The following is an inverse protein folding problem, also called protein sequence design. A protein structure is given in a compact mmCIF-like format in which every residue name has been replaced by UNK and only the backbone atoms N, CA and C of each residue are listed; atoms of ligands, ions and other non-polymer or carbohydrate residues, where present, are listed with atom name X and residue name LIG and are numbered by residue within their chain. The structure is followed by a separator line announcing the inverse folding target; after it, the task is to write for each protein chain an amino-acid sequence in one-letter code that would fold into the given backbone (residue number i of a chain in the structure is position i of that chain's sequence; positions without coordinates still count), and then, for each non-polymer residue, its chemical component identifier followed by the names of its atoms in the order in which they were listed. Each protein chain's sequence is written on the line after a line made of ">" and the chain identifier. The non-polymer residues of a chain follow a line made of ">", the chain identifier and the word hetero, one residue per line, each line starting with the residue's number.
data_IF_353728985071
#
_entry.id   IF_353728985071
#
_cell.length_a   1.000
_cell.length_b   1.000
_cell.length_c   1.000
_cell.angle_alpha   90.00
_cell.angle_beta   90.00
_cell.angle_gamma   90.00
#
_symmetry.space_group_name_H-M   'P 1'
#
loop_
_entity.id
_entity.type
_entity.pdbx_description
1 polymer ?
#
# COMPACT_ATOMS: atom_id res chain seq x y z
N UNK A 1 13.77 -11.46 15.06
CA UNK A 1 15.34 -10.92 13.95
C UNK A 1 15.12 -9.85 13.61
N UNK A 2 14.20 -9.50 12.71
CA UNK A 2 14.21 -8.33 11.99
C UNK A 2 14.52 -6.68 12.90
N UNK A 3 13.66 -6.65 13.77
CA UNK A 3 13.89 -5.35 14.70
C UNK A 3 15.54 -5.42 15.30
N UNK A 4 16.42 -6.22 15.72
CA UNK A 4 17.95 -6.55 16.19
C UNK A 4 18.18 -5.76 15.10
N UNK A 5 18.59 -6.76 14.12
CA UNK A 5 19.23 -6.08 12.74
C UNK A 5 18.79 -4.65 12.61
N UNK A 6 17.82 -4.09 12.52
CA UNK A 6 17.32 -2.72 12.18
C UNK A 6 18.28 -1.84 13.23
N UNK A 7 17.87 -2.02 14.47
CA UNK A 7 18.89 -1.68 15.55
C UNK A 7 20.30 -1.27 14.99
N UNK A 8 20.93 -2.44 14.43
CA UNK A 8 22.52 -2.82 14.31
C UNK A 8 23.14 -1.98 13.03
N UNK A 9 21.97 -1.79 11.99
CA UNK A 9 22.27 -1.25 11.40
C UNK A 9 21.97 0.54 11.18
N UNK A 10 21.06 1.19 12.30
CA UNK A 10 21.04 2.50 12.36
C UNK A 10 22.06 2.66 13.53
N UNK A 11 22.64 1.68 14.27
CA UNK A 11 23.58 2.42 14.97
C UNK A 11 25.39 2.40 14.11
N UNK A 12 25.12 1.27 13.13
CA UNK A 12 26.77 1.29 12.40
C UNK A 12 26.10 2.81 11.37
N UNK A 13 25.14 2.46 10.62
CA UNK A 13 24.79 3.97 9.97
C UNK A 13 25.08 5.55 10.65
N UNK A 14 24.92 5.56 11.72
CA UNK A 14 25.17 6.85 12.36
C UNK A 14 27.20 6.78 12.93
N UNK A 15 27.66 5.59 13.06
CA UNK A 15 28.87 5.37 13.61
C UNK A 15 29.70 5.56 12.02
N UNK A 16 29.48 5.34 11.21
CA UNK A 16 29.91 5.45 9.58
C UNK A 16 29.59 7.02 9.16
N UNK A 17 29.00 8.09 9.66
CA UNK A 17 28.50 8.76 9.27
C UNK A 17 27.70 9.14 8.12
N UNK A 18 26.87 7.81 7.88
CA UNK A 18 26.09 7.94 6.80
C UNK A 18 24.58 8.46 6.86
N UNK A 19 24.28 9.52 5.99
CA UNK A 19 22.86 9.87 6.12
C UNK A 19 21.59 9.34 5.73
N UNK A 20 21.78 8.39 4.86
CA UNK A 20 20.77 7.46 4.25
C UNK A 20 21.24 5.72 4.39
N UNK A 21 19.78 5.20 4.53
CA UNK A 21 20.33 3.96 4.78
C UNK A 21 19.17 3.27 3.65
N UNK A 22 19.84 2.55 2.65
CA UNK A 22 19.22 1.99 1.32
C UNK A 22 18.25 0.51 1.86
N UNK A 23 17.70 0.13 1.89
CA UNK A 23 16.76 -1.34 1.79
C UNK A 23 16.50 -1.69 0.38
N UNK A 24 16.59 -3.13 0.35
CA UNK A 24 16.20 -3.85 -0.70
C UNK A 24 14.75 -4.14 -1.42
N UNK A 25 13.89 -3.48 -0.04
CA UNK A 25 12.37 -3.75 -0.59
C UNK A 25 12.08 -3.22 -1.80
N UNK A 26 10.82 -3.98 -2.41
CA UNK A 26 10.54 -3.95 -3.65
C UNK A 26 8.99 -3.91 -4.21
N UNK A 27 8.33 -3.42 -4.89
CA UNK A 27 6.97 -3.29 -5.04
C UNK A 27 6.45 -4.68 -4.07
N UNK A 28 6.52 -6.07 -4.31
CA UNK A 28 5.83 -6.89 -3.80
C UNK A 28 6.28 -7.24 -2.46
N UNK A 29 7.40 -6.31 -1.57
CA UNK A 29 7.07 -6.55 -0.22
C UNK A 29 6.40 -5.70 0.44
N UNK A 30 6.52 -3.91 -0.07
CA UNK A 30 5.20 -3.42 0.28
C UNK A 30 3.98 -3.63 -0.12
N UNK A 31 3.22 -4.16 -1.50
CA UNK A 31 2.23 -4.88 -1.25
C UNK A 31 1.58 -5.87 0.00
N UNK A 32 2.82 -7.06 0.41
CA UNK A 32 2.77 -7.79 1.27
C UNK A 32 2.35 -7.55 2.64
N UNK A 33 3.54 -5.87 2.76
CA UNK A 33 3.11 -5.38 4.09
C UNK A 33 1.96 -4.67 4.41
N UNK A 34 1.09 -4.07 3.13
CA UNK A 34 -0.11 -3.55 3.81
C UNK A 34 -1.42 -4.40 3.48
N UNK A 35 -0.97 -5.71 3.20
CA UNK A 35 -2.19 -6.60 3.41
C UNK A 35 -2.12 -7.36 4.53
N UNK A 36 -1.32 -7.36 5.13
CA UNK A 36 -0.33 -8.09 6.18
C UNK A 36 -0.98 -6.91 6.90
N UNK A 37 -0.88 -5.49 7.27
CA UNK A 37 -1.65 -4.44 8.15
C UNK A 37 -2.92 -4.51 8.29
N UNK A 38 -3.26 -4.56 6.78
CA UNK A 38 -5.06 -4.50 6.56
C UNK A 38 -5.65 -5.89 6.65
N UNK A 39 -5.24 -6.97 6.53
CA UNK A 39 -5.86 -8.04 7.72
C UNK A 39 -5.69 -8.39 8.63
N UNK A 40 -4.47 -8.33 9.41
CA UNK A 40 -3.77 -8.65 10.49
C UNK A 40 -4.00 -7.86 11.91
N UNK A 41 -3.72 -6.65 11.60
CA UNK A 41 -3.55 -5.40 12.44
C UNK A 41 -5.16 -4.47 12.00
N UNK A 42 -5.25 -4.41 11.14
CA UNK A 42 -6.48 -3.58 10.70
C UNK A 42 -6.02 -2.20 10.98
N UNK A 43 -4.86 -2.05 9.89
CA UNK A 43 -4.51 -0.59 9.38
C UNK A 43 -4.27 -0.81 8.12
N UNK A 44 -4.73 1.02 7.56
CA UNK A 44 -4.22 0.99 5.96
C UNK A 44 -2.83 1.60 6.48
N UNK A 45 -1.41 0.63 5.99
CA UNK A 45 -0.60 0.96 5.96
C UNK A 45 0.12 -0.11 6.17
N UNK A 46 1.75 0.63 4.93
CA UNK A 46 2.61 0.36 3.54
C UNK A 46 3.97 0.92 4.36
N UNK A 47 5.19 0.92 3.52
CA UNK A 47 6.19 0.92 3.55
C UNK A 47 6.28 1.77 2.68
N UNK A 48 6.92 3.40 2.63
CA UNK A 48 7.04 4.38 1.75
C UNK A 48 8.00 4.28 1.27
N UNK A 49 8.56 4.54 -0.21
CA UNK A 49 9.53 4.54 -0.66
C UNK A 49 11.16 5.22 0.30
N UNK A 50 10.35 6.41 0.93
CA UNK A 50 11.47 7.06 2.28
C UNK A 50 10.55 7.61 3.07
N UNK A 51 11.13 6.77 4.04
CA UNK A 51 10.73 7.59 5.45
C UNK A 51 12.08 7.98 6.29
N UNK A 52 11.78 8.30 7.29
CA UNK A 52 12.66 9.02 8.44
C UNK A 52 12.50 7.95 9.35
N UNK A 53 13.71 7.56 10.15
CA UNK A 53 13.87 6.24 11.30
C UNK A 53 12.79 7.14 12.18
N UNK A 54 12.75 5.92 13.07
CA UNK A 54 11.69 6.20 13.97
C UNK A 54 12.37 6.79 15.36
N UNK A 55 14.13 6.64 15.32
CA UNK A 55 14.57 7.49 16.48
C UNK A 55 15.20 8.97 16.03
N UNK A 56 14.72 9.18 14.39
CA UNK A 56 14.98 10.43 14.11
C UNK A 56 16.15 11.12 13.30
N UNK A 57 17.16 9.40 13.49
CA UNK A 57 18.39 10.10 13.42
C UNK A 57 19.21 9.61 11.74
N UNK A 58 18.21 8.68 10.89
CA UNK A 58 18.61 8.26 9.60
C UNK A 58 17.44 8.18 8.87
N UNK A 59 17.48 8.67 7.42
CA UNK A 59 16.68 8.26 6.53
C UNK A 59 16.64 7.14 5.84
N UNK A 60 15.91 6.44 5.61
CA UNK A 60 15.68 4.78 5.00
C UNK A 60 15.09 5.45 3.61
N UNK A 61 15.37 4.48 2.84
CA UNK A 61 15.56 4.69 1.40
C UNK A 61 14.68 3.53 0.65
N UNK A 62 14.06 3.61 -0.44
CA UNK A 62 14.11 2.45 -0.80
C UNK A 62 14.10 2.21 -2.14
N UNK A 63 14.82 2.26 -2.93
CA UNK A 63 15.13 2.68 -4.74
C UNK A 63 14.51 1.28 -5.54
N UNK A 64 14.32 0.14 -4.84
CA UNK A 64 13.52 -0.75 -5.86
C UNK A 64 11.79 -0.47 -5.40
N UNK A 65 11.70 0.60 -4.50
CA UNK A 65 10.08 0.05 -4.23
C UNK A 65 9.09 0.26 -5.42
N UNK A 66 8.77 0.58 -6.73
CA UNK A 66 8.56 0.69 -7.59
C UNK A 66 8.83 -0.93 -8.87
N UNK A 67 10.05 -1.43 -8.76
CA UNK A 67 10.02 -2.59 -8.84
C UNK A 67 9.56 -3.94 -8.74
N UNK A 68 9.25 -5.12 -9.56
CA UNK A 68 8.14 -6.09 -9.15
C UNK A 68 9.52 -7.17 -8.87
N UNK A 69 9.13 -7.93 -7.78
CA UNK A 69 10.13 -9.04 -7.60
C UNK A 69 10.88 -9.91 -8.91
N UNK A 70 9.78 -10.27 -9.47
CA UNK A 70 10.23 -11.14 -10.75
C UNK A 70 11.42 -10.49 -11.75
N UNK A 71 11.45 -8.72 -11.83
CA UNK A 71 12.14 -8.17 -12.61
C UNK A 71 13.37 -8.02 -11.91
N UNK A 72 13.26 -7.26 -10.41
CA UNK A 72 14.91 -7.58 -9.51
C UNK A 72 15.95 -9.49 -9.80
N UNK A 73 14.55 -10.17 -9.69
CA UNK A 73 15.22 -11.91 -9.75
C UNK A 73 15.89 -12.33 -10.99
N UNK A 74 15.19 -11.44 -11.70
CA UNK A 74 15.89 -11.89 -13.57
C UNK A 74 16.95 -11.31 -13.75
N UNK A 75 17.09 -9.78 -13.17
CA UNK A 75 18.10 -8.88 -13.16
C UNK A 75 19.28 -9.39 -12.38
N UNK A 76 19.17 -9.77 -11.69
CA UNK A 76 20.40 -10.61 -10.56
C UNK A 76 20.58 -12.07 -11.12
N UNK A 77 19.88 -12.53 -11.96
CA UNK A 77 20.32 -14.16 -12.32
C UNK A 77 20.79 -13.91 -13.80
N UNK A 78 20.26 -12.81 -14.69
CA UNK A 78 21.95 -12.42 -15.55
C UNK A 78 22.74 -12.02 -15.07
N UNK A 79 23.35 -10.74 -13.99
CA UNK A 79 24.23 -10.42 -13.30
C UNK A 79 25.12 -11.46 -12.80
N UNK A 80 23.97 -12.60 -12.38
CA UNK A 80 24.97 -13.85 -11.42
C UNK A 80 25.61 -13.53 -10.35
N UNK A 81 25.14 -12.57 -9.42
CA UNK A 81 24.79 -12.20 -8.41
C UNK A 81 24.99 -13.49 -7.13
N UNK A 82 26.27 -13.43 -6.56
CA UNK A 82 26.18 -14.47 -5.80
C UNK A 82 24.95 -14.11 -4.35
N UNK A 83 23.77 -14.91 -4.68
CA UNK A 83 22.70 -15.47 -3.34
C UNK A 83 23.41 -15.92 -2.66
N UNK A 84 22.86 -15.63 -1.14
CA UNK A 84 22.99 -16.61 -0.05
C UNK A 84 22.06 -17.17 -0.08
N UNK A 85 21.84 -17.98 0.01
CA UNK A 85 20.36 -18.79 0.51
C UNK A 85 19.87 -18.31 1.82
N UNK A 86 18.79 -18.25 2.05
CA UNK A 86 18.64 -17.93 3.46
C UNK A 86 17.25 -18.73 4.10
N UNK A 87 17.47 -20.04 4.46
CA UNK A 87 16.83 -20.38 4.91
C UNK A 87 15.95 -20.45 6.06
N UNK A 88 16.50 -19.44 6.97
CA UNK A 88 15.91 -18.93 8.53
C UNK A 88 14.74 -17.75 8.30
N UNK A 89 14.06 -17.48 7.51
CA UNK A 89 13.13 -16.45 7.23
C UNK A 89 11.84 -16.56 6.43
N UNK A 90 12.23 -17.78 5.10
CA UNK A 90 11.13 -18.46 4.20
C UNK A 90 10.65 -19.26 4.23
N UNK A 91 11.18 -20.13 4.92
CA UNK A 91 10.70 -21.55 4.89
C UNK A 91 9.67 -22.40 5.61
N UNK A 92 8.95 -21.49 6.71
CA UNK A 92 7.79 -22.00 7.40
C UNK A 92 6.78 -21.72 6.30
N UNK A 93 5.78 -22.83 6.21
CA UNK A 93 4.61 -22.56 4.89
C UNK A 93 3.79 -21.83 5.64
N UNK A 94 3.45 -21.28 6.95
CA UNK A 94 2.53 -20.92 7.18
C UNK A 94 2.31 -19.47 7.75
N UNK A 95 4.07 -19.13 6.85
CA UNK A 95 3.67 -17.87 8.13
C UNK A 95 2.42 -17.13 6.86
N UNK A 96 2.37 -15.37 7.85
CA UNK A 96 1.21 -15.18 7.60
C UNK A 96 1.87 -14.08 5.90
N UNK A 97 2.95 -14.07 5.54
CA UNK A 97 3.56 -13.39 4.51
C UNK A 97 3.26 -14.16 3.81
N UNK A 98 3.46 -15.83 3.85
CA UNK A 98 3.99 -16.62 2.28
C UNK A 98 2.32 -16.97 1.96
N UNK A 99 1.00 -16.71 2.90
CA UNK A 99 -0.51 -16.88 2.62
C UNK A 99 -0.70 -15.72 1.83
N UNK A 100 -0.24 -14.27 2.25
CA UNK A 100 -0.63 -13.44 1.18
C UNK A 100 0.18 -12.73 0.18
N UNK A 101 1.39 -13.55 -0.40
CA UNK A 101 1.92 -13.43 -1.91
C UNK A 101 1.27 -14.60 -2.19
N UNK A 102 0.79 -15.21 -1.98
CA UNK A 102 0.42 -16.62 -2.72
C UNK A 102 -1.43 -16.24 -3.01
N UNK A 103 -1.98 -15.72 -2.14
CA UNK A 103 -3.46 -14.78 -2.17
C UNK A 103 -2.99 -13.94 -3.78
N UNK A 104 -2.49 -13.17 -3.30
CA UNK A 104 -1.94 -12.41 -5.02
C UNK A 104 -1.41 -12.64 -6.41
N UNK A 105 -1.18 -13.94 -5.89
CA UNK A 105 -0.84 -14.82 -7.42
C UNK A 105 -1.68 -15.45 -7.91
N UNK A 106 -2.41 -15.99 -6.79
CA UNK A 106 -4.08 -16.22 -7.62
C UNK A 106 -5.17 -15.65 -7.82
N UNK A 107 -5.34 -14.41 -7.35
CA UNK A 107 -5.77 -12.99 -7.77
C UNK A 107 -5.14 -12.64 -9.30
N UNK A 108 -3.58 -12.43 -9.35
CA UNK A 108 -3.20 -12.45 -10.73
C UNK A 108 -3.78 -13.13 -11.74
N UNK A 109 -3.98 -14.50 -11.77
CA UNK A 109 -4.38 -15.24 -12.39
C UNK A 109 -5.69 -14.84 -13.51
N UNK A 110 -6.93 -14.11 -12.68
CA UNK A 110 -7.56 -13.53 -12.85
C UNK A 110 -7.99 -12.15 -13.27
N UNK A 111 -6.82 -11.01 -12.54
CA UNK A 111 -6.64 -9.67 -13.23
C UNK A 111 -4.99 -9.39 -12.62
N UNK A 112 -4.66 -9.71 -14.23
CA UNK A 112 -3.13 -9.85 -14.08
C UNK A 112 -2.20 -8.29 -13.87
N UNK A 113 -3.49 -6.96 -13.59
CA UNK A 113 -2.77 -5.93 -13.12
C UNK A 113 -3.12 -5.71 -11.83
N UNK A 114 -3.11 -6.98 -11.25
CA UNK A 114 -3.82 -6.23 -9.25
C UNK A 114 -2.44 -5.99 -8.53
N UNK A 115 -1.00 -6.18 -8.89
CA UNK A 115 -0.45 -5.58 -8.16
C UNK A 115 -0.37 -3.90 -8.36
N UNK A 116 -0.15 -3.66 -9.98
CA UNK A 116 -0.32 -2.03 -10.40
C UNK A 116 -1.36 -1.95 -9.31
N UNK A 117 -2.64 -2.21 -9.41
CA UNK A 117 -3.98 -1.36 -9.12
C UNK A 117 -3.58 -1.59 -7.46
N UNK A 118 -2.87 -2.30 -6.91
CA UNK A 118 -2.82 -2.13 -5.10
C UNK A 118 -1.60 -1.52 -5.06
N UNK A 119 -0.58 -0.92 -5.76
CA UNK A 119 0.48 0.27 -5.62
C UNK A 119 0.05 1.41 -5.90
N UNK A 120 -1.10 1.64 -7.00
CA UNK A 120 -2.03 2.98 -7.29
C UNK A 120 -2.77 2.93 -5.94
N UNK A 121 -3.12 2.36 -5.68
CA UNK A 121 -4.47 2.55 -4.21
C UNK A 121 -4.02 2.87 -3.47
N UNK A 122 -2.65 2.75 -2.93
CA UNK A 122 -1.60 3.32 -1.60
C UNK A 122 -1.01 4.56 -2.29
N UNK A 123 -1.16 5.34 -3.72
CA UNK A 123 -1.02 6.72 -4.37
C UNK A 123 -2.49 7.43 -3.93
N UNK A 124 -3.53 7.04 -3.86
CA UNK A 124 -4.96 7.35 -4.40
C UNK A 124 -5.69 7.03 -3.26
N UNK A 125 -5.35 8.03 -1.90
CA UNK A 125 -6.61 7.89 -1.33
C UNK A 125 -7.68 8.88 -0.80
N UNK A 126 -8.87 8.55 -1.35
CA UNK A 126 -9.99 9.52 -0.88
C UNK A 126 -10.60 9.29 0.47
N UNK A 127 -10.09 10.62 1.68
CA UNK A 127 -9.89 10.60 3.03
C UNK A 127 -11.74 10.72 3.12
N UNK A 128 -12.41 11.10 2.82
CA UNK A 128 -13.90 11.36 3.07
C UNK A 128 -14.37 10.44 2.88
N UNK A 129 -13.98 9.10 2.52
CA UNK A 129 -14.83 8.05 2.00
C UNK A 129 -14.11 6.98 2.98
N UNK A 130 -13.17 7.20 4.05
CA UNK A 130 -12.54 6.48 4.95
C UNK A 130 -13.49 6.86 6.25
N UNK A 131 -13.33 5.54 7.16
CA UNK A 131 -13.54 6.32 8.17
C UNK A 131 -12.60 6.22 9.24
N UNK A 132 -11.69 6.90 8.91
CA UNK A 132 -10.74 8.12 9.92
C UNK A 132 -11.45 9.10 10.45
N UNK A 133 -11.90 9.84 11.59
CA UNK A 133 -12.05 10.93 11.54
C UNK A 133 -10.87 11.96 11.93
N UNK A 134 -10.17 11.96 11.28
CA UNK A 134 -8.93 12.15 11.64
C UNK A 134 -8.49 12.78 10.03
N UNK A 135 -9.05 11.84 8.81
CA UNK A 135 -8.39 12.10 7.77
C UNK A 135 -10.35 13.46 7.14
N UNK A 136 -11.51 12.45 7.93
CA UNK A 136 -12.35 13.38 7.23
C UNK A 136 -13.51 13.50 8.55
N UNK A 137 -13.79 14.66 8.96
CA UNK A 137 -14.62 14.68 10.39
C UNK A 137 -16.48 14.56 10.09
N UNK A 138 -16.59 13.26 9.55
CA UNK A 138 -17.87 12.86 9.40
C UNK A 138 -18.55 12.75 10.96
N UNK A 139 -18.42 12.76 11.74
CA UNK A 139 -19.03 12.72 13.24
C UNK A 139 -19.58 14.23 13.70
N UNK A 140 -18.83 15.13 13.16
CA UNK A 140 -19.31 16.79 13.47
C UNK A 140 -19.90 17.70 12.06
N UNK A 141 -20.42 16.68 11.07
CA UNK A 141 -20.72 17.10 9.97
C UNK A 141 -21.82 17.51 10.07
N UNK A 142 -21.99 18.63 9.62
CA UNK A 142 -23.34 19.65 9.61
C UNK A 142 -23.71 19.62 7.84
N UNK A 143 -24.99 19.28 8.01
CA UNK A 143 -25.30 19.45 6.33
C UNK A 143 -25.79 20.55 5.80
N UNK A 144 -24.83 21.38 4.90
CA UNK A 144 -25.33 22.52 4.07
C UNK A 144 -26.92 22.70 3.69
N UNK A 145 -28.01 22.14 4.70
CA UNK A 145 -29.05 22.47 3.66
C UNK A 145 -29.60 23.64 3.26
N UNK A 146 -28.84 24.02 1.85
CA UNK A 146 -29.69 24.61 0.67
C UNK A 146 -31.36 24.63 1.18
N UNK A 147 -31.84 26.09 1.71
CA UNK A 147 -33.31 26.06 1.68
C UNK A 147 -33.76 25.91 0.38
N UNK A 148 -34.69 25.00 0.32
CA UNK A 148 -35.44 24.60 -1.19
C UNK A 148 -36.57 25.88 -1.39
N UNK A 149 -36.36 27.06 -2.32
CA UNK A 149 -37.09 28.10 -2.13
C UNK A 149 -38.31 27.47 -2.28
N UNK A 150 -39.86 27.74 -1.82
CA UNK A 150 -41.31 27.37 -1.99
C UNK A 150 -41.75 27.65 -3.43
N UNK A 151 -41.56 26.81 -3.79
CA UNK A 151 -42.18 26.81 -5.16
C UNK A 151 -41.78 25.84 -6.31
N UNK A 152 -40.58 24.80 -5.61
CA UNK A 152 -40.41 23.80 -7.06
C UNK A 152 -40.94 22.69 -6.39
N UNK A 153 -42.10 22.61 -7.23
CA UNK A 153 -42.51 20.70 -7.00
C UNK A 153 -41.74 19.81 -7.96
N UNK A 154 -42.07 18.58 -6.90
CA UNK A 154 -41.35 17.02 -7.13
C UNK A 154 -39.72 16.93 -6.86
N UNK A 155 -39.16 17.17 -5.61
CA UNK A 155 -38.16 16.68 -5.42
C UNK A 155 -38.03 14.86 -6.22
N UNK A 156 -39.31 14.85 -6.49
CA UNK A 156 -38.73 12.98 -7.12
C UNK A 156 -38.53 12.87 -8.41
N UNK A 157 -38.24 13.81 -9.38
CA UNK A 157 -37.46 13.34 -10.34
C UNK A 157 -36.10 13.78 -10.66
N UNK A 158 -35.36 14.29 -9.55
CA UNK A 158 -34.15 14.64 -9.55
C UNK A 158 -33.50 13.17 -9.17
N UNK A 159 -33.66 12.67 -8.42
CA UNK A 159 -33.05 11.51 -7.27
C UNK A 159 -33.00 10.38 -8.69
N UNK A 160 -34.07 10.68 -9.40
CA UNK A 160 -34.04 8.93 -10.44
C UNK A 160 -32.76 9.34 -11.04
N UNK A 161 -32.04 10.84 -11.31
CA UNK A 161 -31.22 10.92 -12.51
C UNK A 161 -30.19 11.25 -12.39
N UNK A 162 -29.72 10.72 -10.55
CA UNK A 162 -28.23 10.86 -9.88
C UNK A 162 -27.99 9.21 -10.11
N UNK A 163 -29.35 8.54 -9.49
CA UNK A 163 -28.74 7.40 -9.30
C UNK A 163 -29.27 6.22 -10.51
N UNK A 164 -28.37 6.87 -11.99
CA UNK A 164 -28.33 5.71 -13.26
C UNK A 164 -27.63 4.78 -12.91
N UNK A 165 -28.21 4.14 -12.24
CA UNK A 165 -27.98 2.42 -12.33
C UNK A 165 -27.62 1.37 -13.55
N UNK A 166 -27.38 2.15 -14.78
CA UNK A 166 -26.81 1.41 -15.96
C UNK A 166 -25.33 1.83 -15.91
N UNK A 167 -24.57 0.63 -15.51
CA UNK A 167 -23.19 0.77 -15.77
C UNK A 167 -22.42 1.29 -14.62
N UNK A 168 -21.35 0.23 -13.80
CA UNK A 168 -20.05 1.04 -13.46
C UNK A 168 -19.49 1.71 -14.94
N UNK A 169 -19.01 3.00 -14.37
CA UNK A 169 -17.75 3.47 -15.18
C UNK A 169 -16.84 3.72 -14.69
N UNK A 170 -16.75 2.56 -14.42
CA UNK A 170 -15.27 1.72 -13.90
C UNK A 170 -14.18 1.29 -15.12
N UNK A 171 -14.69 0.80 -16.41
CA UNK A 171 -14.13 -0.24 -17.34
C UNK A 171 -13.55 0.45 -18.74
N UNK A 172 -13.62 1.83 -18.75
CA UNK A 172 -13.45 2.51 -20.35
C UNK A 172 -12.36 3.09 -20.17
N UNK A 173 -11.33 3.24 -18.86
CA UNK A 173 -10.26 4.08 -19.16
C UNK A 173 -8.61 3.27 -18.29
N UNK A 174 -8.48 1.73 -18.39
CA UNK A 174 -7.51 1.32 -18.28
C UNK A 174 -7.26 0.42 -19.34
#
# INVERSE_FOLDING_TARGET
>A
CSRLRRGILYSVAVEKGCTKIALGHHADDIIATFLLNLFYVGQLKAMPPILRSDDGRNTIIRPLAYCQEKEVAAYAEEQQFPIIPCDLCGSQPNLKRARVKRLISELEKETPFIRSSIMTALTNVTGSHLLDNKLYDFRNFTPMIKAIPPGHGSVERELDEVFDHSEPAYVSNL
#
